data_IF_511313441316
#
_entry.id   IF_511313441316
#
_cell.length_a   1.000
_cell.length_b   1.000
_cell.length_c   1.000
_cell.angle_alpha   90.00
_cell.angle_beta   90.00
_cell.angle_gamma   90.00
#
_symmetry.space_group_name_H-M   'P 1'
#
loop_
_entity.id
_entity.type
_entity.pdbx_description
1 polymer ?
#
# COMPACT_ATOMS: atom_id res chain seq x y z
N UNK A 1 2.91 7.67 -32.99
CA UNK A 1 3.70 7.80 -31.25
C UNK A 1 2.29 7.56 -30.51
N UNK A 2 1.14 8.41 -30.58
CA UNK A 2 -0.11 8.83 -29.67
C UNK A 2 0.04 7.11 -29.11
N UNK A 3 -0.87 6.44 -29.94
CA UNK A 3 -0.93 5.27 -29.80
C UNK A 3 -0.24 4.01 -28.75
N UNK A 4 1.33 4.15 -28.92
CA UNK A 4 2.28 3.87 -28.13
C UNK A 4 2.28 4.11 -26.51
N UNK A 5 2.07 5.65 -26.72
CA UNK A 5 2.27 6.10 -25.13
C UNK A 5 1.06 6.03 -24.24
N UNK A 6 -0.23 6.08 -24.98
CA UNK A 6 -1.53 5.49 -24.48
C UNK A 6 -1.39 3.98 -23.86
N UNK A 7 -1.11 2.96 -24.74
CA UNK A 7 -1.16 1.63 -24.72
C UNK A 7 -0.31 0.88 -23.91
N UNK A 8 0.78 1.60 -23.57
CA UNK A 8 1.90 1.21 -23.17
C UNK A 8 2.65 2.02 -22.30
N UNK A 9 3.52 3.31 -22.35
CA UNK A 9 3.88 3.89 -21.79
C UNK A 9 3.03 4.74 -20.28
N UNK A 10 2.08 4.55 -20.60
CA UNK A 10 1.04 5.74 -19.59
C UNK A 10 0.64 4.28 -18.47
N UNK A 11 0.17 3.20 -18.71
CA UNK A 11 -0.16 2.25 -17.48
C UNK A 11 0.91 1.79 -17.05
N UNK A 12 2.29 2.09 -17.57
CA UNK A 12 3.64 1.96 -16.82
C UNK A 12 4.20 2.39 -15.76
N UNK A 13 3.87 3.79 -16.26
CA UNK A 13 4.26 4.88 -15.20
C UNK A 13 3.22 4.82 -14.08
N UNK A 14 2.04 4.33 -14.39
CA UNK A 14 0.83 4.25 -13.19
C UNK A 14 1.43 3.22 -12.42
N UNK A 15 1.42 2.07 -12.60
CA UNK A 15 2.18 1.10 -11.67
C UNK A 15 2.79 1.16 -10.84
N UNK A 16 4.09 2.00 -11.49
CA UNK A 16 5.01 2.61 -10.97
C UNK A 16 4.61 3.23 -9.98
N UNK A 17 3.97 4.49 -9.86
CA UNK A 17 3.61 5.09 -8.74
C UNK A 17 3.02 4.77 -7.26
N UNK A 18 2.39 3.67 -7.20
CA UNK A 18 2.36 3.14 -5.40
C UNK A 18 4.12 2.63 -5.03
N UNK A 19 4.92 2.01 -6.13
CA UNK A 19 6.47 1.78 -5.69
C UNK A 19 6.69 3.30 -5.07
N UNK A 20 6.58 4.19 -6.26
CA UNK A 20 7.54 5.49 -6.01
C UNK A 20 6.54 6.30 -4.55
N UNK A 21 5.62 6.13 -4.02
CA UNK A 21 4.86 6.50 -2.93
C UNK A 21 5.25 5.89 -1.90
N UNK A 22 5.71 4.68 -1.99
CA UNK A 22 6.53 3.66 -0.93
C UNK A 22 7.49 4.34 -0.25
N UNK A 23 8.38 4.90 -1.78
CA UNK A 23 10.18 5.17 -1.49
C UNK A 23 10.02 7.06 -1.19
N UNK A 24 8.74 7.18 -1.42
CA UNK A 24 8.26 8.55 -0.72
C UNK A 24 8.27 8.60 0.65
N UNK A 25 7.58 7.66 1.38
CA UNK A 25 7.49 7.55 2.69
C UNK A 25 8.59 6.91 3.15
N UNK A 26 9.07 6.26 2.97
CA UNK A 26 10.80 5.83 3.65
C UNK A 26 11.85 6.81 3.64
N UNK A 27 11.81 8.13 2.21
CA UNK A 27 12.56 9.05 2.65
C UNK A 27 11.73 10.15 3.50
N UNK A 28 10.73 10.41 3.50
CA UNK A 28 10.39 11.39 4.53
C UNK A 28 10.43 11.03 6.22
N UNK A 29 10.39 10.01 6.34
CA UNK A 29 10.59 9.76 7.61
C UNK A 29 12.02 9.90 8.09
N UNK A 30 12.22 10.53 9.56
CA UNK A 30 13.55 11.49 10.14
C UNK A 30 14.43 9.96 9.88
N UNK A 31 15.57 10.01 10.00
CA UNK A 31 17.36 9.17 9.42
C UNK A 31 16.86 8.37 10.71
N UNK A 32 16.97 8.69 11.71
CA UNK A 32 16.98 8.35 13.39
C UNK A 32 15.80 7.18 13.16
N UNK A 33 14.78 7.94 13.51
CA UNK A 33 13.44 6.92 13.31
C UNK A 33 13.85 5.78 12.33
N UNK A 34 14.01 5.96 11.48
CA UNK A 34 13.81 4.91 10.19
C UNK A 34 15.11 3.80 11.02
N UNK A 35 15.95 4.54 10.72
CA UNK A 35 17.08 3.29 11.48
C UNK A 35 16.85 2.61 12.49
N UNK A 36 16.09 3.60 13.86
CA UNK A 36 15.10 2.52 14.81
C UNK A 36 14.63 1.55 13.95
N UNK A 37 13.79 1.89 13.85
CA UNK A 37 12.36 1.21 13.10
C UNK A 37 13.72 -0.05 12.39
N UNK A 38 14.42 0.39 11.88
CA UNK A 38 14.91 -1.30 10.60
C UNK A 38 15.63 -1.82 11.79
N UNK A 39 16.34 -1.59 13.22
CA UNK A 39 16.93 -2.10 14.37
C UNK A 39 16.09 -3.19 14.89
N UNK A 40 14.64 -2.96 14.68
CA UNK A 40 13.29 -3.37 16.21
C UNK A 40 12.98 -4.42 14.83
N UNK A 41 12.75 -4.37 13.63
CA UNK A 41 12.03 -5.12 12.84
C UNK A 41 12.73 -6.20 12.71
N UNK A 42 14.38 -6.15 12.65
CA UNK A 42 14.81 -7.58 12.84
C UNK A 42 14.42 -8.62 13.69
N UNK A 43 13.98 -8.48 15.00
CA UNK A 43 13.63 -9.10 16.50
C UNK A 43 12.22 -9.10 16.54
N UNK A 44 11.13 -8.47 15.42
CA UNK A 44 10.01 -8.70 15.63
C UNK A 44 8.94 -9.40 15.09
N UNK A 45 8.56 -10.57 15.52
CA UNK A 45 7.50 -11.75 14.68
C UNK A 45 6.71 -10.79 14.20
N UNK A 46 5.78 -9.88 14.58
CA UNK A 46 4.69 -9.32 14.58
C UNK A 46 4.90 -8.32 13.35
N UNK A 47 5.59 -7.77 13.21
CA UNK A 47 6.18 -6.91 12.41
C UNK A 47 6.36 -7.32 10.94
N UNK A 48 7.37 -8.67 11.03
CA UNK A 48 7.36 -9.35 9.54
C UNK A 48 5.91 -10.04 9.33
N UNK A 49 5.40 -10.55 10.03
CA UNK A 49 4.55 -10.96 9.33
C UNK A 49 3.00 -9.85 8.65
N UNK A 50 3.03 -8.91 9.14
CA UNK A 50 2.25 -7.42 8.95
C UNK A 50 3.15 -7.41 7.40
N UNK A 51 4.69 -6.93 7.48
CA UNK A 51 5.30 -6.51 6.65
C UNK A 51 5.52 -7.73 5.16
N UNK A 52 5.39 -8.96 5.63
CA UNK A 52 5.17 -10.10 4.33
C UNK A 52 3.79 -10.32 3.54
N UNK A 53 2.97 -10.34 4.50
CA UNK A 53 1.23 -10.08 4.13
C UNK A 53 1.18 -8.84 3.29
N UNK A 54 1.94 -7.86 4.09
CA UNK A 54 1.14 -6.37 3.18
C UNK A 54 2.23 -6.76 2.14
N UNK A 55 3.42 -7.19 1.60
CA UNK A 55 4.13 -6.66 0.60
C UNK A 55 3.80 -7.87 -0.36
N UNK A 56 3.31 -9.22 -0.22
CA UNK A 56 2.58 -10.38 -1.20
C UNK A 56 1.82 -9.52 -1.45
N UNK A 57 0.39 -9.06 -1.05
CA UNK A 57 -0.42 -8.78 -1.23
C UNK A 57 -0.43 -7.30 -2.32
N UNK A 58 0.53 -6.27 -1.91
CA UNK A 58 1.29 -5.64 -2.66
C UNK A 58 1.68 -6.17 -4.43
N UNK A 59 2.25 -6.51 -4.10
CA UNK A 59 2.56 -7.53 -5.54
C UNK A 59 1.90 -7.72 -6.27
N UNK A 60 0.71 -8.63 -5.65
CA UNK A 60 -0.32 -8.82 -6.36
C UNK A 60 -1.34 -7.91 -7.03
N UNK A 61 -1.41 -7.02 -5.72
CA UNK A 61 -2.19 -6.05 -6.29
C UNK A 61 -1.38 -4.96 -7.88
N UNK A 62 -0.41 -4.90 -7.73
CA UNK A 62 0.31 -4.25 -8.56
C UNK A 62 0.10 -4.91 -10.06
N UNK A 63 0.60 -6.25 -9.84
CA UNK A 63 -0.27 -6.81 -10.78
C UNK A 63 -1.14 -7.01 -11.53
N UNK A 64 -2.18 -6.67 -10.76
CA UNK A 64 -3.52 -6.60 -11.23
C UNK A 64 -3.90 -5.48 -11.86
N UNK A 65 -3.30 -4.47 -11.35
CA UNK A 65 -3.65 -3.13 -11.73
C UNK A 65 -2.53 -3.01 -12.91
N UNK A 66 -1.43 -3.35 -13.81
CA UNK A 66 -0.66 -3.56 -14.65
C UNK A 66 -2.07 -4.44 -15.44
N UNK A 67 -2.39 -5.29 -15.19
CA UNK A 67 -3.96 -6.00 -16.15
C UNK A 67 -4.78 -4.92 -16.48
N UNK A 68 -4.83 -4.40 -15.37
CA UNK A 68 -6.57 -3.15 -15.32
C UNK A 68 -6.16 -2.33 -16.20
N UNK A 69 -5.28 -1.37 -16.07
CA UNK A 69 -4.60 -0.58 -17.23
C UNK A 69 -4.29 -0.68 -18.65
N UNK A 70 -4.36 -1.73 -18.59
CA UNK A 70 -3.82 -2.22 -20.61
C UNK A 70 -5.64 -2.09 -21.09
N UNK A 71 -5.24 -1.51 -22.05
CA UNK A 71 -6.01 -0.81 -23.33
C UNK A 71 -6.72 -2.30 -23.76
N UNK A 72 -7.35 -3.03 -23.94
CA UNK A 72 -8.11 -3.84 -24.74
C UNK A 72 -9.27 -3.58 -25.59
N UNK A 73 -8.78 -3.85 -27.44
CA UNK A 73 -9.47 -3.56 -28.45
C UNK A 73 -10.47 -1.92 -28.01
N UNK A 74 -11.66 -2.09 -27.34
CA UNK A 74 -12.72 -1.00 -27.03
C UNK A 74 -12.63 -0.60 -25.97
N UNK A 75 -12.45 -1.19 -24.82
CA UNK A 75 -12.28 -1.11 -23.44
C UNK A 75 -11.06 -1.36 -22.56
N UNK A 76 -10.93 -1.18 -21.16
CA UNK A 76 -9.82 -1.30 -20.05
C UNK A 76 -10.32 -3.09 -19.89
N UNK A 77 -9.28 -4.26 -19.60
CA UNK A 77 -9.62 -5.46 -19.00
C UNK A 77 -10.20 -4.76 -17.10
N UNK A 78 -11.58 -5.19 -17.36
CA UNK A 78 -12.91 -4.81 -15.92
C UNK A 78 -12.51 -6.05 -15.29
N UNK A 79 -11.47 -7.51 -15.59
CA UNK A 79 -11.97 -8.76 -14.61
C UNK A 79 -10.94 -8.68 -13.49
N UNK A 80 -9.95 -7.80 -13.51
CA UNK A 80 -9.24 -7.81 -12.31
C UNK A 80 -9.62 -6.82 -11.29
N UNK A 81 -10.48 -6.43 -11.63
CA UNK A 81 -11.35 -5.18 -10.93
C UNK A 81 -12.09 -5.62 -9.07
N UNK A 82 -12.26 -6.50 -9.54
CA UNK A 82 -13.52 -7.23 -8.22
C UNK A 82 -12.19 -7.71 -7.43
N UNK A 83 -11.14 -7.90 -7.49
CA UNK A 83 -9.88 -8.60 -7.28
C UNK A 83 -9.18 -7.90 -6.34
N UNK A 84 -8.63 -6.54 -6.98
CA UNK A 84 -8.24 -5.21 -6.68
C UNK A 84 -9.36 -4.68 -5.13
N UNK A 85 -10.14 -4.78 -5.32
CA UNK A 85 -11.23 -4.02 -4.21
C UNK A 85 -11.60 -5.03 -3.21
N UNK A 86 -11.28 -6.34 -3.29
CA UNK A 86 -11.59 -7.41 -2.19
C UNK A 86 -9.84 -7.48 -1.80
N UNK A 87 -8.98 -7.05 -2.19
CA UNK A 87 -7.28 -7.01 -1.86
C UNK A 87 -7.05 -5.45 -1.05
N UNK A 88 -7.91 -4.54 -1.72
CA UNK A 88 -7.88 -3.32 -1.17
C UNK A 88 -8.43 -3.45 0.61
N UNK A 89 -9.76 -3.93 0.65
CA UNK A 89 -10.69 -4.02 1.59
C UNK A 89 -9.56 -5.06 2.78
N UNK A 90 -9.36 -6.07 2.18
CA UNK A 90 -8.18 -7.07 3.32
C UNK A 90 -6.87 -6.34 3.76
N UNK A 91 -6.74 -5.17 2.77
CA UNK A 91 -5.67 -3.70 3.65
C UNK A 91 -5.67 -2.87 4.54
N UNK A 92 -7.30 -3.10 4.92
CA UNK A 92 -7.98 -2.48 6.01
C UNK A 92 -7.73 -3.59 7.19
N UNK A 93 -7.39 -4.40 6.98
CA UNK A 93 -7.06 -5.22 8.19
C UNK A 93 -5.65 -4.68 8.98
N UNK A 94 -4.58 -4.22 8.75
CA UNK A 94 -3.45 -4.34 8.52
C UNK A 94 -3.20 -3.20 9.89
N UNK A 95 -4.20 -2.08 9.64
CA UNK A 95 -3.75 -1.20 11.20
C UNK A 95 -4.54 -1.78 12.52
N UNK A 96 -5.37 -2.97 12.03
CA UNK A 96 -5.98 -3.81 12.93
C UNK A 96 -4.58 -4.87 13.54
N UNK A 97 -4.44 -5.20 12.52
CA UNK A 97 -3.18 -6.03 13.12
C UNK A 97 -1.95 -5.12 13.96
N UNK A 98 -1.66 -4.02 13.33
CA UNK A 98 -0.97 -3.54 14.24
C UNK A 98 -1.26 -3.17 15.64
N UNK A 99 -2.65 -2.81 15.99
CA UNK A 99 -3.30 -2.79 17.28
C UNK A 99 -2.93 -3.89 18.09
N UNK A 100 -2.76 -5.46 17.68
CA UNK A 100 -2.95 -6.08 18.25
C UNK A 100 -1.47 -6.34 19.05
N UNK A 101 -0.79 -6.12 17.76
CA UNK A 101 0.62 -5.74 18.47
C UNK A 101 0.93 -4.87 19.93
N UNK A 102 -0.10 -3.52 20.01
CA UNK A 102 -0.03 -2.79 21.00
C UNK A 102 -0.43 -3.31 22.28
N UNK A 103 -1.89 -4.07 21.95
CA UNK A 103 -2.43 -4.82 23.33
C UNK A 103 -1.42 -5.92 23.96
N UNK A 104 -0.59 -6.84 22.89
CA UNK A 104 0.28 -7.44 23.38
C UNK A 104 1.70 -6.88 24.12
N UNK A 105 2.07 -5.64 23.61
CA UNK A 105 3.33 -5.39 24.40
C UNK A 105 2.68 -4.63 25.56
N UNK A 106 1.10 -3.73 25.87
CA UNK A 106 0.81 -3.91 26.92
C UNK A 106 0.57 -4.88 27.84
N UNK A 107 -0.19 -6.26 27.47
CA UNK A 107 -0.08 -7.19 28.65
C UNK A 107 0.95 -7.61 29.20
N UNK A 108 1.91 -7.86 28.05
CA UNK A 108 3.19 -8.38 28.51
C UNK A 108 3.69 -7.15 29.58
N UNK A 109 3.51 -5.65 29.57
CA UNK A 109 4.11 -4.37 30.39
C UNK A 109 3.62 -4.65 31.65
N UNK A 110 2.11 -4.88 31.42
CA UNK A 110 1.49 -4.94 32.72
C UNK A 110 2.08 -6.26 33.86
N UNK A 111 2.25 -7.92 33.10
CA UNK A 111 2.58 -8.79 33.57
C UNK A 111 4.16 -8.53 34.55
N UNK A 112 4.66 -7.42 34.33
CA UNK A 112 6.09 -7.36 34.29
C UNK A 112 5.88 -6.35 35.44
N UNK A 113 4.95 -5.71 36.09
CA UNK A 113 4.77 -4.47 36.88
C UNK A 113 4.84 -5.44 38.36
N UNK A 114 4.12 -6.75 38.35
CA UNK A 114 4.10 -7.80 39.19
C UNK A 114 6.01 -8.07 39.80
N UNK A 115 6.93 -6.79 39.91
CA UNK A 115 7.93 -6.94 39.97
C UNK A 115 8.81 -6.21 41.30
N UNK A 116 9.54 -5.98 42.27
CA UNK A 116 9.35 -5.18 43.11
C UNK A 116 10.32 -3.85 42.82
N UNK A 117 10.59 -3.82 41.50
CA UNK A 117 11.31 -2.57 40.84
C UNK A 117 10.96 -2.46 39.56
N UNK A 118 10.38 -1.93 38.93
CA UNK A 118 10.08 -1.16 37.47
C UNK A 118 10.46 -0.02 37.23
N UNK A 119 11.61 -0.07 36.11
CA UNK A 119 12.65 1.14 35.69
C UNK A 119 11.65 1.45 34.17
N UNK A 120 11.71 3.20 34.12
CA UNK A 120 10.96 3.49 33.25
C UNK A 120 11.42 3.30 31.70
N UNK A 121 12.86 3.23 31.82
CA UNK A 121 13.44 2.32 30.89
C UNK A 121 12.82 0.80 30.37
N UNK A 122 12.27 0.30 31.11
CA UNK A 122 12.32 -1.52 31.45
C UNK A 122 10.58 -0.99 30.19
N UNK A 123 10.14 0.18 31.59
CA UNK A 123 8.31 0.04 30.38
C UNK A 123 8.63 0.31 28.80
N UNK A 124 9.53 1.60 28.24
CA UNK A 124 9.61 2.24 27.21
C UNK A 124 10.23 0.68 25.78
N UNK A 125 10.81 0.28 26.80
CA UNK A 125 11.50 -1.14 25.90
C UNK A 125 10.55 -1.43 25.63
N UNK A 126 9.47 -2.42 26.25
CA UNK A 126 7.94 -2.78 26.45
C UNK A 126 7.17 -2.80 25.00
N UNK A 127 7.07 -1.09 25.30
CA UNK A 127 6.35 -0.33 24.49
C UNK A 127 7.05 -0.33 22.57
N UNK A 128 8.00 0.09 22.63
CA UNK A 128 8.30 0.19 21.48
C UNK A 128 8.64 -0.66 20.46
N UNK A 129 8.30 -2.15 20.64
CA UNK A 129 7.47 -2.71 19.58
C UNK A 129 5.85 -2.79 19.22
N UNK A 130 5.53 -2.09 20.07
CA UNK A 130 4.22 -2.06 19.64
C UNK A 130 3.59 -0.52 18.89
N UNK A 131 4.59 -0.22 18.90
CA UNK A 131 4.86 1.21 18.19
C UNK A 131 5.17 0.47 16.81
N UNK A 132 6.32 -0.01 16.64
CA UNK A 132 6.94 -0.66 15.54
C UNK A 132 5.42 -1.28 14.56
N UNK A 133 5.06 -2.40 15.34
CA UNK A 133 3.58 -3.08 14.89
C UNK A 133 2.59 -2.45 13.99
N UNK A 134 2.24 -1.05 14.88
CA UNK A 134 1.16 -0.43 14.68
C UNK A 134 1.84 0.72 13.41
N UNK A 135 3.23 1.37 13.22
CA UNK A 135 3.75 1.41 12.03
C UNK A 135 4.07 0.83 10.83
N UNK A 136 4.22 -0.14 11.04
CA UNK A 136 4.23 -1.41 10.24
C UNK A 136 2.49 -2.39 9.74
N UNK A 137 1.88 -1.55 10.13
CA UNK A 137 -0.18 -1.99 9.99
C UNK A 137 -0.01 -0.77 8.98
N UNK A 138 0.19 0.86 9.46
CA UNK A 138 -0.40 1.57 8.68
C UNK A 138 0.38 2.09 7.46
N UNK A 139 1.81 1.45 7.47
CA UNK A 139 2.45 1.76 5.89
C UNK A 139 1.68 0.26 5.01
N UNK A 140 1.36 -0.63 5.43
CA UNK A 140 1.46 -1.86 4.81
C UNK A 140 -0.70 -0.97 4.43
N UNK A 141 -1.30 -1.29 5.10
CA UNK A 141 -2.58 -0.26 4.61
C UNK A 141 -2.97 0.93 3.80
N UNK A 142 -1.78 2.01 4.06
CA UNK A 142 -1.62 2.94 3.31
C UNK A 142 -0.95 2.39 1.88
N UNK A 143 -0.04 1.61 1.58
CA UNK A 143 0.78 0.66 0.47
C UNK A 143 -0.60 0.34 -0.11
N UNK A 144 -1.36 -0.65 -0.04
CA UNK A 144 -2.25 -1.46 -0.41
C UNK A 144 -3.38 -1.10 -0.48
N UNK A 145 -3.81 0.61 -0.64
CA UNK A 145 -5.08 1.20 -1.19
C UNK A 145 -4.97 1.77 -2.40
N UNK A 146 -3.89 2.42 -2.14
CA UNK A 146 -3.14 2.87 -3.75
C UNK A 146 -3.07 2.12 -4.31
N UNK A 147 -3.06 0.89 -5.14
CA UNK A 147 -2.89 0.38 -6.35
C UNK A 147 -4.43 0.09 -6.75
N UNK A 148 -5.68 0.28 -6.25
CA UNK A 148 -7.16 0.64 -6.51
C UNK A 148 -7.36 1.95 -7.09
N UNK A 149 -6.77 2.76 -6.57
CA UNK A 149 -6.98 4.22 -6.87
C UNK A 149 -6.12 4.50 -7.94
N UNK A 150 -5.10 4.21 -7.94
CA UNK A 150 -4.62 4.18 -9.70
C UNK A 150 -5.27 3.84 -10.41
N UNK A 151 -5.61 3.03 -10.62
CA UNK A 151 -6.31 2.01 -11.19
C UNK A 151 -7.36 2.80 -12.37
N UNK A 152 -8.56 3.12 -10.97
CA UNK A 152 -9.63 3.87 -11.40
C UNK A 152 -8.82 5.32 -12.29
N UNK A 153 -8.02 6.48 -11.79
CA UNK A 153 -8.15 7.39 -11.52
C UNK A 153 -6.89 7.35 -13.01
N UNK A 154 -6.09 6.46 -13.09
CA UNK A 154 -5.53 6.10 -14.65
C UNK A 154 -6.36 5.69 -15.68
N UNK A 155 -7.52 5.18 -15.65
CA UNK A 155 -8.48 4.71 -16.77
C UNK A 155 -9.23 6.32 -16.85
N UNK A 156 -9.12 6.78 -16.06
CA UNK A 156 -9.52 8.64 -16.44
C UNK A 156 -9.35 9.19 -16.96
N UNK A 157 -8.00 9.15 -16.91
CA UNK A 157 -6.88 9.82 -17.51
C UNK A 157 -6.18 9.31 -19.04
N UNK A 158 -6.10 7.59 -19.01
CA UNK A 158 -6.30 7.42 -20.20
C UNK A 158 -7.53 7.48 -21.36
N UNK A 159 -8.81 7.56 -20.71
CA UNK A 159 -9.48 7.69 -21.90
C UNK A 159 -9.55 9.15 -21.80
N UNK A 160 -9.35 10.16 -21.48
CA UNK A 160 -9.45 11.48 -21.48
C UNK A 160 -8.72 11.55 -22.32
N UNK A 161 -7.11 11.09 -22.81
CA UNK A 161 -6.20 11.52 -23.58
C UNK A 161 -6.42 10.53 -24.99
N UNK A 162 -7.05 9.56 -25.16
CA UNK A 162 -7.59 8.66 -26.07
C UNK A 162 -8.53 9.35 -26.63
N UNK A 163 -9.49 10.66 -26.58
CA UNK A 163 -10.01 11.17 -26.99
C UNK A 163 -11.99 10.08 -27.16
N UNK A 164 -13.24 10.83 -27.29
CA UNK A 164 -14.07 10.33 -26.98
C UNK A 164 -14.10 9.71 -28.48
N UNK A 165 -14.42 8.68 -28.45
CA UNK A 165 -14.89 8.34 -30.20
C UNK A 165 -16.00 8.57 -30.70
N UNK A 166 -17.42 8.81 -30.02
CA UNK A 166 -18.10 9.69 -30.67
C UNK A 166 -17.58 11.00 -30.97
N UNK A 167 -17.48 12.08 -30.75
CA UNK A 167 -17.04 13.39 -31.45
C UNK A 167 -16.68 13.19 -32.43
N UNK A 168 -15.67 11.78 -33.23
CA UNK A 168 -15.33 11.82 -34.60
C UNK A 168 -16.23 11.60 -35.10
N UNK A 169 -17.75 10.79 -34.83
CA UNK A 169 -18.88 10.56 -35.70
C UNK A 169 -19.64 11.82 -35.79
N UNK A 170 -19.45 12.58 -35.53
CA UNK A 170 -20.45 14.17 -35.43
C UNK A 170 -19.34 14.98 -36.43
N UNK A 171 -18.30 14.89 -36.30
CA UNK A 171 -17.05 16.03 -37.08
C UNK A 171 -17.09 15.64 -38.73
N UNK A 172 -17.91 15.05 -39.25
CA UNK A 172 -17.87 14.28 -40.66
C UNK A 172 -19.45 14.68 -41.27
N UNK A 173 -19.99 15.53 -39.97
CA UNK A 173 -21.59 15.52 -40.71
C UNK A 173 -21.62 17.56 -40.95
N UNK A 174 -20.43 18.41 -40.95
CA UNK A 174 -20.04 19.94 -41.65
C UNK A 174 -19.85 19.63 -42.83
#
# INVERSE_FOLDING_TARGET
MRPFIIRQLLPTILVLLPLFGAALVACALPPDARHDYLKRIKNSGMDWLILSLGAILFLVQISLSWKALRWKEHNFDESADRWLNHLAQAAEWFPLLGLLGTVAAILQTFNSINGPVVTPQEIIRKYAPAITATGSGLLMALLNILPTWIVSLGRDIIRSMAGNPEEEKWGYLK
#
